data_IF_930153153408
#
_entry.id   IF_930153153408
#
_cell.length_a   1.000
_cell.length_b   1.000
_cell.length_c   1.000
_cell.angle_alpha   90.00
_cell.angle_beta   90.00
_cell.angle_gamma   90.00
#
_symmetry.space_group_name_H-M   'P 1'
#
loop_
_entity.id
_entity.type
_entity.pdbx_description
1 polymer ?
#
# COMPACT_ATOMS: atom_id res chain seq x y z
N UNK A 1 12.07 3.00 -12.09
CA UNK A 1 11.37 1.48 -11.87
C UNK A 1 12.07 0.70 -10.61
N UNK A 2 11.14 0.54 -9.87
CA UNK A 2 12.18 -0.41 -8.16
C UNK A 2 12.48 -2.10 -8.83
N UNK A 3 13.77 -1.90 -8.39
CA UNK A 3 14.72 -3.35 -8.57
C UNK A 3 13.83 -4.41 -7.42
N UNK A 4 13.01 -5.04 -8.03
CA UNK A 4 12.71 -6.42 -7.38
C UNK A 4 13.62 -7.49 -7.38
N UNK A 5 13.80 -8.47 -6.63
CA UNK A 5 14.31 -9.50 -6.67
C UNK A 5 13.73 -10.56 -7.55
N UNK A 6 14.35 -11.19 -7.98
CA UNK A 6 13.31 -12.26 -9.23
C UNK A 6 13.01 -13.15 -8.30
N UNK A 7 13.74 -13.85 -7.35
CA UNK A 7 13.44 -14.84 -6.38
C UNK A 7 12.43 -14.45 -5.58
N UNK A 8 12.16 -13.39 -5.47
CA UNK A 8 10.92 -12.91 -4.52
C UNK A 8 9.59 -13.39 -4.45
N UNK A 9 9.21 -14.12 -3.47
CA UNK A 9 7.69 -14.85 -3.23
C UNK A 9 6.63 -13.51 -4.05
N UNK A 10 5.66 -13.70 -4.46
CA UNK A 10 4.60 -12.40 -4.99
C UNK A 10 5.22 -11.45 -5.56
N UNK A 11 6.61 -11.21 -6.16
CA UNK A 11 7.04 -10.57 -7.16
C UNK A 11 6.51 -9.83 -8.21
N UNK A 12 5.47 -10.60 -9.01
CA UNK A 12 4.16 -10.00 -9.50
C UNK A 12 3.77 -8.96 -9.07
N UNK A 13 2.64 -9.08 -7.74
CA UNK A 13 2.31 -8.72 -7.38
C UNK A 13 2.36 -7.07 -6.85
N UNK A 14 4.23 -7.34 -6.25
CA UNK A 14 4.62 -5.89 -5.94
C UNK A 14 4.96 -5.33 -7.36
N UNK A 15 5.39 -5.54 -8.35
CA UNK A 15 5.47 -4.81 -9.82
C UNK A 15 4.11 -4.43 -9.96
N UNK A 16 2.84 -4.72 -10.00
CA UNK A 16 1.73 -4.54 -10.00
C UNK A 16 1.61 -3.21 -8.98
N UNK A 17 2.00 -3.42 -7.78
CA UNK A 17 1.90 -2.61 -6.79
C UNK A 17 2.32 -1.16 -7.43
N UNK A 18 3.50 -1.28 -7.49
CA UNK A 18 4.50 -0.52 -7.70
C UNK A 18 4.87 0.32 -8.67
N UNK A 19 4.02 0.05 -10.24
CA UNK A 19 4.05 0.11 -11.56
C UNK A 19 2.63 0.63 -11.58
N UNK A 20 1.61 -0.03 -11.15
CA UNK A 20 0.23 0.36 -11.56
C UNK A 20 -0.71 0.91 -10.74
N UNK A 21 0.03 1.38 -9.51
CA UNK A 21 -1.15 2.05 -8.30
C UNK A 21 -1.01 3.65 -8.83
N UNK A 22 -2.45 4.04 -9.26
CA UNK A 22 -2.81 5.37 -9.76
C UNK A 22 -3.44 6.12 -8.53
N UNK A 23 -3.63 5.52 -6.95
CA UNK A 23 -4.20 6.40 -6.11
C UNK A 23 -5.50 6.47 -6.25
N UNK A 24 -6.31 5.62 -6.65
CA UNK A 24 -7.79 6.06 -6.68
C UNK A 24 -8.76 5.59 -5.73
N UNK A 25 -8.30 5.47 -4.50
CA UNK A 25 -8.79 4.86 -3.59
C UNK A 25 -9.87 3.86 -3.34
N UNK A 26 -10.00 2.71 -4.27
CA UNK A 26 -11.04 1.47 -4.16
C UNK A 26 -10.07 0.78 -2.85
N UNK A 27 -9.10 1.08 -3.00
CA UNK A 27 -8.14 0.52 -1.88
C UNK A 27 -8.75 0.42 -0.27
N UNK A 28 -9.58 1.26 0.20
CA UNK A 28 -9.77 2.14 1.27
C UNK A 28 -11.54 1.36 1.23
N UNK A 29 -12.25 0.91 0.65
CA UNK A 29 -13.44 0.56 0.38
C UNK A 29 -13.44 -0.79 0.05
N UNK A 30 -14.75 -1.71 0.86
CA UNK A 30 -15.21 -3.04 0.27
C UNK A 30 -15.15 -3.24 -1.10
N UNK A 31 -15.20 -3.88 -2.19
CA UNK A 31 -15.42 -4.51 -3.51
C UNK A 31 -17.26 -4.27 -3.61
N UNK A 32 -17.59 -3.65 -4.29
CA UNK A 32 -19.24 -3.42 -4.53
C UNK A 32 -20.24 -2.82 -3.16
N UNK A 33 -20.00 -2.98 -2.20
CA UNK A 33 -20.84 -2.34 -1.01
C UNK A 33 -20.09 -1.30 -0.59
N UNK A 34 -18.99 -0.90 -1.24
CA UNK A 34 -18.46 0.46 -0.64
C UNK A 34 -18.22 1.04 1.11
N UNK A 35 -18.21 -0.02 1.92
CA UNK A 35 -17.64 -0.34 3.29
C UNK A 35 -16.72 -0.03 3.16
N UNK A 36 -16.42 0.52 4.65
CA UNK A 36 -14.69 0.68 5.07
C UNK A 36 -13.86 -0.42 5.23
N UNK A 37 -13.39 -0.19 4.99
CA UNK A 37 -12.61 -1.67 4.76
C UNK A 37 -11.21 -1.89 5.50
N UNK A 38 -10.22 -1.13 5.40
CA UNK A 38 -8.99 -0.96 5.95
C UNK A 38 -9.17 -0.87 7.63
N UNK A 39 -8.36 -1.86 8.41
CA UNK A 39 -8.65 -1.38 9.74
C UNK A 39 -7.95 -0.21 10.08
N UNK A 40 -6.04 -0.29 9.49
CA UNK A 40 -5.47 0.69 10.15
C UNK A 40 -5.77 1.85 9.12
N UNK A 41 -6.12 2.25 8.06
CA UNK A 41 -6.64 3.88 7.53
C UNK A 41 -7.87 4.34 8.21
N UNK A 42 -8.93 3.25 8.54
CA UNK A 42 -9.79 4.17 9.64
C UNK A 42 -9.54 4.53 11.10
N UNK A 43 -8.55 3.42 11.68
CA UNK A 43 -7.77 3.83 12.87
C UNK A 43 -7.04 4.92 13.03
N UNK A 44 -6.47 5.42 12.18
CA UNK A 44 -4.97 6.63 12.27
C UNK A 44 -5.64 7.48 11.36
N UNK A 45 -6.69 7.71 10.36
CA UNK A 45 -7.31 8.50 9.19
C UNK A 45 -6.47 9.50 8.38
N UNK A 46 -4.88 9.00 8.48
CA UNK A 46 -4.04 9.59 7.59
C UNK A 46 -3.66 9.08 6.50
N UNK A 47 -3.44 9.86 5.61
CA UNK A 47 -3.25 9.25 4.31
C UNK A 47 -2.23 7.62 4.19
N UNK A 48 -1.31 8.05 4.67
CA UNK A 48 -0.20 6.99 4.95
C UNK A 48 -0.30 5.77 5.51
N UNK A 49 -1.78 5.52 6.09
CA UNK A 49 -2.00 4.32 6.93
C UNK A 49 -3.00 3.73 6.04
N UNK A 50 -3.48 4.17 4.94
CA UNK A 50 -4.23 3.49 3.90
C UNK A 50 -2.48 2.39 2.40
N UNK A 51 -3.18 1.87 1.78
CA UNK A 51 -2.66 0.88 1.42
C UNK A 51 -1.78 1.98 0.11
N UNK A 52 -2.87 2.33 -0.49
CA UNK A 52 -2.63 3.18 -1.89
C UNK A 52 -0.87 4.23 -1.44
N UNK A 53 -1.05 4.56 -0.09
CA UNK A 53 0.24 5.12 -0.18
C UNK A 53 1.24 4.76 0.37
N UNK A 54 1.23 3.49 1.45
CA UNK A 54 2.06 2.73 1.91
C UNK A 54 3.03 2.29 0.66
N UNK A 55 2.28 2.41 -0.29
CA UNK A 55 2.93 1.53 -2.07
C UNK A 55 3.81 2.84 -1.98
N UNK A 56 3.45 3.72 -2.10
CA UNK A 56 4.08 5.02 -2.66
C UNK A 56 5.19 5.59 -1.78
N UNK A 57 4.89 5.41 -0.39
CA UNK A 57 6.26 5.57 0.69
C UNK A 57 7.49 4.61 0.34
N UNK A 58 6.68 3.40 0.29
CA UNK A 58 8.00 2.07 0.45
C UNK A 58 8.60 2.41 -1.67
N UNK A 59 7.67 2.27 -2.00
CA UNK A 59 8.33 3.29 -3.75
C UNK A 59 9.59 4.41 -3.81
N UNK A 60 9.18 5.40 -2.99
CA UNK A 60 9.97 6.60 -2.67
C UNK A 60 11.06 6.44 -1.81
N UNK A 61 11.30 5.27 -0.79
CA UNK A 61 12.47 5.02 -0.33
C UNK A 61 13.65 4.07 -1.00
N UNK A 62 12.91 2.93 -1.46
CA UNK A 62 13.19 2.46 -2.86
C UNK A 62 14.25 2.77 -3.70
N UNK A 63 13.25 3.51 -4.30
CA UNK A 63 14.19 4.90 -5.45
C UNK A 63 15.05 5.86 -4.57
N UNK A 64 15.28 5.62 -3.34
CA UNK A 64 15.83 7.08 -3.10
C UNK A 64 15.34 8.48 -2.76
N UNK A 65 13.99 8.29 -3.56
CA UNK A 65 13.02 9.89 -3.04
C UNK A 65 12.83 9.92 -1.61
N UNK A 66 12.87 8.86 -1.15
CA UNK A 66 12.51 9.14 0.54
C UNK A 66 13.42 8.52 1.24
N UNK A 67 14.28 9.67 2.56
CA UNK A 67 14.72 8.54 3.01
C UNK A 67 13.99 8.00 4.58
N UNK A 68 14.68 6.64 4.75
CA UNK A 68 14.09 5.66 5.71
C UNK A 68 14.32 6.66 7.53
N UNK A 69 12.98 7.08 8.27
CA UNK A 69 12.77 7.78 9.39
C UNK A 69 11.58 7.38 10.18
N UNK A 70 12.14 7.05 11.47
CA UNK A 70 11.37 6.38 12.46
C UNK A 70 9.77 7.00 12.00
N UNK A 71 8.91 7.85 11.55
CA UNK A 71 8.20 8.28 11.24
C UNK A 71 7.19 7.65 10.10
N UNK A 72 7.94 6.60 9.45
CA UNK A 72 7.24 6.08 8.17
C UNK A 72 7.63 4.72 8.65
N UNK A 73 7.60 3.87 9.87
CA UNK A 73 7.51 2.67 10.65
C UNK A 73 6.02 2.34 11.08
N UNK A 74 5.15 3.71 11.79
CA UNK A 74 3.72 3.79 12.12
C UNK A 74 2.85 3.27 10.98
N UNK A 75 3.26 4.18 10.06
CA UNK A 75 2.12 3.58 8.92
C UNK A 75 2.50 2.41 7.94
N UNK A 76 3.63 1.98 8.13
CA UNK A 76 4.08 0.53 7.37
C UNK A 76 3.52 -0.67 8.28
N UNK A 77 3.90 -0.85 9.74
CA UNK A 77 3.60 -1.94 10.55
C UNK A 77 2.08 -1.62 11.02
N UNK A 78 1.18 -0.06 10.91
CA UNK A 78 0.36 -0.21 11.11
C UNK A 78 -1.03 -1.12 10.87
N UNK A 79 -0.49 -1.81 9.31
CA UNK A 79 -0.91 -3.03 8.56
C UNK A 79 -1.69 -4.07 8.76
N UNK A 80 -2.56 -4.41 9.34
CA UNK A 80 -2.94 -5.85 9.65
C UNK A 80 -2.97 -7.21 8.68
N UNK A 81 -2.38 -6.80 7.66
CA UNK A 81 -1.93 -7.57 6.39
C UNK A 81 -3.63 -8.38 6.17
N UNK A 82 -4.44 -7.95 6.21
CA UNK A 82 -5.88 -8.01 5.84
C UNK A 82 -5.87 -8.67 4.20
N UNK A 83 -5.40 -8.18 4.14
CA UNK A 83 -5.36 -8.80 1.98
C UNK A 83 -7.04 -7.37 1.29
N UNK A 84 -8.23 -6.91 2.17
CA UNK A 84 -8.99 -6.22 1.62
C UNK A 84 -9.00 -5.26 0.61
N UNK A 85 -7.73 -4.25 1.04
CA UNK A 85 -7.18 -3.59 -0.54
C UNK A 85 -7.08 -4.30 -1.84
N UNK A 86 -6.81 -5.82 -1.51
CA UNK A 86 -6.36 -6.10 -2.83
C UNK A 86 -7.51 -6.77 -3.49
N UNK A 87 -8.04 -7.38 -2.61
CA UNK A 87 -9.95 -7.58 -3.00
C UNK A 87 -10.52 -6.41 -3.86
N UNK A 88 -10.43 -5.22 -3.40
CA UNK A 88 -10.88 -4.10 -4.11
C UNK A 88 -10.16 -2.79 -4.98
N UNK A 89 -8.69 -3.75 -5.18
CA UNK A 89 -8.13 -3.19 -6.22
C UNK A 89 -8.64 -2.86 -7.80
N UNK A 90 -8.56 -1.90 -8.45
CA UNK A 90 -9.34 -1.96 -9.33
C UNK A 90 -8.10 -1.26 -10.28
N UNK A 91 -6.51 -1.43 -10.47
CA UNK A 91 -5.15 -1.49 -10.82
C UNK A 91 -4.91 -2.42 -11.34
#
# INVERSE_FOLDING_TARGET
>A
MVEIDENLIGKEVLEMAFDRCIKCSTCKYSYKDFEKSCPSGEKFLFESYWASCRIRIIRGVLNGDLEWTEDLIDPIFACTTCGACMDACQA
#
